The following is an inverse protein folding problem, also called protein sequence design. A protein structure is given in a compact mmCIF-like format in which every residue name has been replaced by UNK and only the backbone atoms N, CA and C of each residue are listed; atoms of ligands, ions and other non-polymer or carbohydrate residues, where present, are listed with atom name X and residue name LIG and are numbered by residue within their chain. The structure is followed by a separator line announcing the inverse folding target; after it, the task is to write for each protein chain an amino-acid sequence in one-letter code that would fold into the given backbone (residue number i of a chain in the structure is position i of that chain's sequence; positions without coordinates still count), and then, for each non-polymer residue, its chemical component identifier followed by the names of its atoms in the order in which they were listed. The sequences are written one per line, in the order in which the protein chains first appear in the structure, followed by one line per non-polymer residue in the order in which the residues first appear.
data_IF_019898704317
#
_entry.id   IF_019898704317
#
_cell.length_a   1.000
_cell.length_b   1.000
_cell.length_c   1.000
_cell.angle_alpha   90.00
_cell.angle_beta   90.00
_cell.angle_gamma   90.00
#
_symmetry.space_group_name_H-M   'P 1'
#
loop_
_entity.id
_entity.type
_entity.pdbx_description
1 polymer ?
#
# COMPACT_ATOMS: atom_id res chain seq x y z
N UNK A 1 -2.13 14.27 -7.03
CA UNK A 1 -2.52 13.42 -5.98
C UNK A 1 -1.96 11.59 -5.91
N UNK A 2 -2.56 11.26 -7.19
CA UNK A 2 -2.61 10.08 -7.34
C UNK A 2 -0.81 9.78 -7.49
N UNK A 3 0.41 10.53 -7.84
CA UNK A 3 1.34 10.07 -8.10
C UNK A 3 2.40 9.76 -6.79
N UNK A 4 1.69 10.61 -5.88
CA UNK A 4 2.19 11.12 -4.45
C UNK A 4 1.74 10.01 -3.27
N UNK A 5 0.46 9.31 -3.99
CA UNK A 5 -0.42 7.47 -3.31
C UNK A 5 0.90 6.90 -3.94
N UNK A 6 0.57 6.78 -5.28
CA UNK A 6 1.56 5.48 -5.03
C UNK A 6 3.18 5.51 -5.14
N UNK A 7 3.92 6.39 -4.93
CA UNK A 7 5.19 6.78 -4.11
C UNK A 7 5.21 6.62 -2.56
N UNK A 8 4.13 6.51 -2.05
CA UNK A 8 4.02 5.78 -0.65
C UNK A 8 3.60 4.44 -0.28
N UNK A 9 2.82 4.04 -0.89
CA UNK A 9 2.08 2.69 -1.04
C UNK A 9 3.18 1.86 -1.49
N UNK A 10 3.75 1.79 -2.51
CA UNK A 10 4.83 0.99 -3.32
C UNK A 10 5.59 0.37 -2.09
N UNK A 11 6.31 1.40 -1.59
CA UNK A 11 8.09 1.46 -0.73
C UNK A 11 6.87 0.34 0.51
N UNK A 12 5.73 0.79 0.76
CA UNK A 12 5.04 0.37 2.06
C UNK A 12 5.23 -0.96 2.17
N UNK A 13 4.47 -1.40 0.82
CA UNK A 13 4.07 -2.66 0.76
C UNK A 13 5.06 -3.50 0.78
N UNK A 14 6.19 -3.23 0.02
CA UNK A 14 7.52 -3.56 0.01
C UNK A 14 7.97 -3.99 1.54
N UNK A 15 7.96 -3.21 1.73
CA UNK A 15 8.42 -2.68 3.39
C UNK A 15 8.02 -3.79 4.16
N UNK A 16 6.37 -4.06 4.33
CA UNK A 16 5.53 -5.03 4.90
C UNK A 16 5.39 -6.40 5.06
N UNK A 17 5.84 -6.79 3.07
CA UNK A 17 6.01 -8.40 2.70
C UNK A 17 7.25 -8.38 3.11
N UNK A 18 8.21 -7.61 3.20
CA UNK A 18 10.00 -8.22 3.96
C UNK A 18 9.83 -8.44 5.59
N UNK A 19 8.89 -7.65 6.05
CA UNK A 19 8.64 -7.58 7.95
C UNK A 19 8.05 -8.60 8.03
N UNK A 20 6.56 -9.35 7.07
CA UNK A 20 5.83 -10.34 7.95
C UNK A 20 6.49 -11.42 6.95
N UNK A 21 7.89 -11.27 6.32
CA UNK A 21 8.07 -12.63 6.03
C UNK A 21 7.43 -13.80 5.12
N UNK A 22 6.51 -12.67 4.27
CA UNK A 22 5.76 -13.43 3.40
C UNK A 22 6.30 -14.49 2.70
N UNK A 23 5.96 -16.00 2.56
CA UNK A 23 6.06 -17.00 1.19
C UNK A 23 5.92 -16.57 -0.41
N UNK A 24 7.16 -16.81 -0.79
CA UNK A 24 7.19 -15.90 -2.19
C UNK A 24 5.95 -16.64 -2.95
N UNK A 25 5.14 -17.92 -2.86
CA UNK A 25 4.18 -17.79 -3.22
C UNK A 25 2.94 -17.59 -2.94
N UNK A 26 2.58 -16.87 -2.35
CA UNK A 26 1.85 -15.58 -2.07
C UNK A 26 1.96 -14.00 -1.46
N UNK A 27 3.47 -13.24 -2.13
CA UNK A 27 3.36 -12.42 -2.09
C UNK A 27 3.03 -11.43 -3.36
N UNK A 28 2.27 -12.47 -4.17
CA UNK A 28 2.03 -11.49 -5.39
C UNK A 28 0.55 -11.38 -4.99
N UNK A 29 -0.32 -11.58 -4.20
CA UNK A 29 -1.71 -11.62 -3.33
C UNK A 29 -1.09 -10.88 -2.10
N UNK A 30 -0.68 -11.16 -1.49
CA UNK A 30 -0.33 -10.15 -0.43
C UNK A 30 0.04 -9.12 -1.01
N UNK A 31 0.90 -8.41 -1.16
CA UNK A 31 1.12 -7.69 -2.37
C UNK A 31 0.53 -6.66 -2.94
N UNK A 32 -0.44 -6.95 -3.68
CA UNK A 32 -1.72 -7.13 -4.05
C UNK A 32 -2.94 -6.40 -2.97
N UNK A 33 -3.23 -7.05 -1.75
CA UNK A 33 -4.10 -7.03 -0.86
C UNK A 33 -3.63 -5.91 0.15
N UNK A 34 -2.06 -5.87 0.13
CA UNK A 34 -1.62 -4.41 0.88
C UNK A 34 -1.65 -3.31 0.26
N UNK A 35 -1.48 -3.21 -1.18
CA UNK A 35 -1.89 -1.42 -2.06
C UNK A 35 -3.12 -1.30 -1.82
N UNK A 36 -3.99 -2.67 -2.07
CA UNK A 36 -5.54 -2.20 -1.90
C UNK A 36 -5.93 -1.49 -0.49
N UNK A 37 -5.38 -2.41 0.70
CA UNK A 37 -5.74 -1.88 2.15
C UNK A 37 -5.02 -0.47 2.18
N UNK A 38 -3.74 -0.26 1.62
CA UNK A 38 -3.05 1.09 2.04
C UNK A 38 -3.85 2.13 1.16
N UNK A 39 -4.16 1.94 -0.13
CA UNK A 39 -5.09 3.09 -0.88
C UNK A 39 -6.17 3.27 -0.10
N UNK A 40 -7.07 2.31 0.44
CA UNK A 40 -8.46 2.59 0.90
C UNK A 40 -7.97 3.16 2.69
N UNK A 41 -6.95 3.28 2.80
CA UNK A 41 -6.62 4.03 4.21
C UNK A 41 -6.15 5.24 3.51
N UNK A 42 -5.37 5.13 2.68
CA UNK A 42 -5.39 7.15 2.39
C UNK A 42 -6.29 7.81 1.86
N UNK A 43 -7.57 7.02 1.02
CA UNK A 43 -8.87 7.75 0.54
C UNK A 43 -9.00 8.85 1.40
N UNK A 44 -9.49 8.33 2.81
CA UNK A 44 -10.14 10.12 3.35
C UNK A 44 -8.81 10.49 4.09
N UNK A 45 -7.75 10.72 4.43
CA UNK A 45 -6.60 11.05 4.55
C UNK A 45 -6.52 12.16 3.22
N UNK A 46 -6.17 11.26 2.32
CA UNK A 46 -6.31 12.51 0.64
C UNK A 46 -7.58 13.20 0.34
N UNK A 47 -8.86 12.87 1.01
CA UNK A 47 -9.77 14.19 0.86
C UNK A 47 -9.90 14.80 2.34
N UNK A 48 -9.28 14.69 3.26
CA UNK A 48 -8.98 15.52 3.80
C UNK A 48 -8.03 16.34 3.42
N UNK A 49 -7.14 16.26 3.54
CA UNK A 49 -5.74 17.36 2.92
C UNK A 49 -6.05 17.94 1.61
N UNK A 50 -7.02 17.74 0.45
CA UNK A 50 -7.20 17.87 -0.44
C UNK A 50 -8.44 19.16 0.14
N UNK A 51 -8.92 18.99 0.46
CA UNK A 51 -9.63 20.57 1.41
C UNK A 51 -8.94 21.39 1.92
#
# INVERSE_FOLDING_TARGET
MIGAAVCIVLPLTAFSLKVFEVPRHHEAVASLSLILVYLLLLSPLLGLLAR
#
